data_IF_567428458161
#
_entry.id   IF_567428458161
#
_cell.length_a   1.000
_cell.length_b   1.000
_cell.length_c   1.000
_cell.angle_alpha   90.00
_cell.angle_beta   90.00
_cell.angle_gamma   90.00
#
_symmetry.space_group_name_H-M   'P 1'
#
loop_
_entity.id
_entity.type
_entity.pdbx_description
1 polymer ?
#
# COMPACT_ATOMS: atom_id res chain seq x y z
N UNK A 1 -0.12 -13.20 24.86
CA UNK A 1 0.33 -12.50 24.65
C UNK A 1 0.41 -11.12 24.26
N UNK A 2 1.43 -10.31 24.72
CA UNK A 2 1.66 -9.58 24.98
C UNK A 2 1.55 -8.30 23.53
N UNK A 3 1.09 -7.30 23.32
CA UNK A 3 1.26 -6.10 22.18
C UNK A 3 2.00 -5.53 22.15
N UNK A 4 3.21 -6.03 21.82
CA UNK A 4 4.61 -5.29 21.94
C UNK A 4 4.87 -3.93 21.01
N UNK A 5 3.87 -3.78 20.29
CA UNK A 5 4.06 -2.79 19.41
C UNK A 5 2.81 -2.08 19.48
N UNK A 6 2.45 -1.19 19.77
CA UNK A 6 1.18 -0.19 18.97
C UNK A 6 1.67 0.20 17.54
N UNK A 7 0.36 0.65 16.82
CA UNK A 7 0.64 1.30 15.58
C UNK A 7 1.29 2.28 15.64
N UNK A 8 0.93 3.80 17.00
CA UNK A 8 1.79 4.40 16.91
C UNK A 8 3.46 4.48 17.07
N UNK A 9 3.52 3.30 18.18
CA UNK A 9 5.12 2.82 18.28
C UNK A 9 5.93 2.91 17.30
N UNK A 10 4.87 1.73 16.12
CA UNK A 10 5.49 1.53 14.57
C UNK A 10 5.80 2.69 13.40
N UNK A 11 4.84 3.65 13.85
CA UNK A 11 4.96 4.73 13.12
C UNK A 11 6.47 5.20 13.57
N UNK A 12 6.90 5.38 14.60
CA UNK A 12 7.97 6.40 15.53
C UNK A 12 8.69 5.77 15.34
N UNK A 13 9.19 3.95 15.24
CA UNK A 13 9.89 3.14 14.24
C UNK A 13 10.75 3.17 13.38
N UNK A 14 9.68 3.75 12.51
CA UNK A 14 9.92 4.18 11.26
C UNK A 14 10.29 5.18 10.62
N UNK A 15 9.76 6.27 11.43
CA UNK A 15 9.85 7.33 11.27
C UNK A 15 11.43 7.84 11.57
N UNK A 16 12.00 7.39 12.71
CA UNK A 16 13.20 7.31 13.15
C UNK A 16 14.28 6.12 13.02
N UNK A 17 13.89 5.58 11.78
CA UNK A 17 15.15 4.60 11.57
C UNK A 17 15.76 4.02 12.29
N UNK A 18 14.80 3.41 13.56
CA UNK A 18 15.52 2.95 15.02
C UNK A 18 15.63 1.28 14.86
N UNK A 19 15.11 0.78 13.72
CA UNK A 19 15.08 -0.70 12.78
C UNK A 19 15.08 -0.54 11.78
N UNK A 20 16.63 -1.13 11.08
CA UNK A 20 16.73 -0.76 9.98
C UNK A 20 16.84 -2.73 9.15
N UNK A 21 16.51 -3.65 9.88
CA UNK A 21 16.41 -4.81 9.53
C UNK A 21 14.94 -4.50 8.81
N UNK A 22 14.87 -4.89 7.02
CA UNK A 22 13.34 -5.64 7.06
C UNK A 22 12.80 -6.52 7.27
N UNK A 23 13.46 -7.87 7.90
CA UNK A 23 13.15 -8.39 8.56
C UNK A 23 12.04 -8.58 10.14
N UNK A 24 13.41 -7.49 10.25
CA UNK A 24 12.42 -7.42 12.07
C UNK A 24 11.13 -6.33 11.48
N UNK A 25 11.16 -5.57 10.75
CA UNK A 25 10.31 -4.37 10.50
C UNK A 25 9.14 -5.30 9.66
N UNK A 26 9.03 -6.52 9.27
CA UNK A 26 7.73 -7.11 8.58
C UNK A 26 7.52 -7.27 9.40
N UNK A 27 8.11 -8.37 10.99
CA UNK A 27 7.40 -9.17 11.62
C UNK A 27 6.78 -8.17 12.35
N UNK A 28 7.38 -6.97 12.98
CA UNK A 28 5.99 -6.05 13.69
C UNK A 28 5.12 -5.78 12.95
N UNK A 29 4.58 -5.37 11.57
CA UNK A 29 3.62 -5.24 10.90
C UNK A 29 2.80 -6.68 10.71
N UNK A 30 3.61 -7.86 11.04
CA UNK A 30 2.56 -9.01 11.06
C UNK A 30 2.44 -9.26 12.47
N UNK A 31 2.78 -8.31 13.16
CA UNK A 31 2.13 -8.69 14.65
C UNK A 31 0.81 -8.11 15.02
N UNK A 32 1.56 -6.59 14.31
CA UNK A 32 0.52 -5.66 14.36
C UNK A 32 -1.26 -6.40 13.44
N UNK A 33 -1.17 -6.29 12.28
CA UNK A 33 -1.89 -6.90 11.19
C UNK A 33 -2.40 -8.33 11.96
N UNK A 34 -2.15 -9.25 12.34
CA UNK A 34 -2.33 -10.08 12.72
C UNK A 34 -2.82 -10.93 14.28
N UNK A 35 -1.70 -10.00 15.19
CA UNK A 35 -1.91 -10.61 16.29
C UNK A 35 -2.74 -9.23 17.68
N UNK A 36 -2.84 -8.10 16.75
CA UNK A 36 -3.46 -7.04 17.44
C UNK A 36 -5.10 -6.84 16.92
N UNK A 37 -5.94 -6.42 18.17
CA UNK A 37 -7.45 -6.46 17.85
C UNK A 37 -7.61 -4.90 17.46
N UNK A 38 -7.16 -4.18 16.04
CA UNK A 38 -7.10 -3.26 15.64
C UNK A 38 -8.84 -3.28 15.17
N UNK A 39 -9.18 -1.51 14.81
CA UNK A 39 -10.29 -1.50 13.69
C UNK A 39 -10.35 -2.05 12.74
N UNK A 40 -10.71 -2.31 11.60
CA UNK A 40 -10.94 -2.66 10.27
C UNK A 40 -9.94 -1.48 9.46
N UNK A 41 -10.38 -0.67 9.59
CA UNK A 41 -9.42 0.34 8.67
C UNK A 41 -7.55 0.93 9.45
N UNK A 42 -7.54 1.11 10.60
CA UNK A 42 -6.33 0.77 11.03
C UNK A 42 -5.53 -0.35 10.70
N UNK A 43 -6.11 -1.36 10.72
CA UNK A 43 -5.26 -3.17 10.31
C UNK A 43 -5.02 -2.56 8.82
N UNK A 44 -6.35 -2.42 8.35
CA UNK A 44 -6.14 -1.95 6.70
C UNK A 44 -4.71 -0.77 6.13
N UNK A 45 -4.44 -0.06 6.66
CA UNK A 45 -3.50 0.98 6.73
C UNK A 45 -2.30 0.54 7.28
N UNK A 46 -2.16 -0.49 8.10
CA UNK A 46 -0.80 -1.16 8.19
C UNK A 46 -0.72 -1.97 7.20
N UNK A 47 -1.66 -2.67 7.11
CA UNK A 47 -1.07 -3.09 5.41
C UNK A 47 -0.69 -2.76 4.48
N UNK A 48 -1.09 -1.27 4.55
CA UNK A 48 -0.79 -0.58 3.40
C UNK A 48 0.67 0.16 3.46
N UNK A 49 1.30 0.46 4.41
CA UNK A 49 1.83 0.88 5.19
C UNK A 49 2.99 -0.14 4.73
N UNK A 50 2.64 -1.67 5.26
CA UNK A 50 3.89 -2.85 4.86
C UNK A 50 4.33 -2.76 3.37
N UNK A 51 2.84 -2.54 2.48
CA UNK A 51 3.73 -2.33 1.35
C UNK A 51 4.13 -1.59 0.96
N UNK A 52 3.95 -0.24 1.20
CA UNK A 52 5.31 0.85 1.00
C UNK A 52 6.51 0.32 1.39
N UNK A 53 6.66 0.05 2.58
CA UNK A 53 7.90 -0.34 3.07
C UNK A 53 8.58 -1.44 1.89
N UNK A 54 7.93 -2.06 1.54
CA UNK A 54 8.62 -3.50 0.66
C UNK A 54 8.52 -3.15 -0.45
N UNK A 55 7.90 -1.91 -1.34
CA UNK A 55 7.49 -1.54 -2.37
C UNK A 55 8.51 -1.85 -3.07
N UNK A 56 10.05 -1.54 -2.51
CA UNK A 56 11.00 -1.55 -4.07
C UNK A 56 11.65 -2.52 -3.86
N UNK A 57 11.34 -3.91 -2.87
CA UNK A 57 11.90 -5.16 -2.97
C UNK A 57 11.59 -6.02 -3.51
N UNK A 58 10.37 -6.14 -3.05
CA UNK A 58 9.08 -6.95 -3.57
C UNK A 58 9.03 -7.58 -5.03
N UNK A 59 8.62 -8.74 -4.97
CA UNK A 59 8.01 -8.81 -6.32
C UNK A 59 6.80 -9.02 -6.78
N UNK A 60 6.58 -8.64 -7.97
CA UNK A 60 5.01 -8.88 -8.21
C UNK A 60 4.30 -9.61 -7.53
N UNK A 61 4.01 -10.93 -7.43
CA UNK A 61 3.43 -12.06 -6.12
C UNK A 61 3.94 -11.15 -5.20
N UNK A 62 4.42 -10.46 -4.60
CA UNK A 62 4.91 -10.36 -2.98
C UNK A 62 3.95 -9.42 -2.67
N UNK A 63 3.98 -8.27 -3.59
CA UNK A 63 3.61 -7.09 -3.45
C UNK A 63 1.95 -7.55 -3.48
N UNK A 64 1.58 -8.00 -4.92
CA UNK A 64 -0.11 -8.30 -4.76
C UNK A 64 -0.25 -9.10 -3.54
N UNK A 65 0.15 -9.93 -2.98
CA UNK A 65 -0.36 -10.69 -2.34
C UNK A 65 -0.87 -9.79 -0.92
N UNK A 66 0.35 -8.70 -0.97
CA UNK A 66 0.25 -8.26 0.53
C UNK A 66 -0.98 -7.24 0.24
N UNK A 67 -1.12 -6.89 -0.75
CA UNK A 67 -2.22 -5.44 -0.75
C UNK A 67 -3.63 -6.49 -1.01
N UNK A 68 -3.41 -7.76 -1.58
CA UNK A 68 -4.96 -8.32 -1.61
C UNK A 68 -6.07 -7.69 -0.74
N UNK A 69 -6.03 -8.01 0.36
CA UNK A 69 -7.21 -7.47 1.30
C UNK A 69 -7.42 -6.07 1.03
N UNK A 70 -6.82 -5.07 0.51
CA UNK A 70 -7.57 -3.88 0.87
C UNK A 70 -7.59 -3.87 -1.18
N UNK A 71 -7.49 -4.66 -2.43
CA UNK A 71 -7.86 -4.41 -3.24
C UNK A 71 -9.44 -4.87 -3.67
N UNK A 72 -9.37 -6.29 -2.83
CA UNK A 72 -10.41 -6.93 -2.80
C UNK A 72 -11.53 -6.62 -2.11
N UNK A 73 -11.41 -5.17 -1.39
CA UNK A 73 -12.75 -4.85 -0.49
C UNK A 73 -12.81 -3.96 -0.64
N UNK A 74 -13.90 -2.82 0.29
CA UNK A 74 -14.34 -1.50 0.22
C UNK A 74 -13.41 -0.79 1.01
N UNK A 75 -12.58 -0.91 1.69
CA UNK A 75 -11.32 -0.49 2.19
C UNK A 75 -11.35 1.27 1.75
N UNK A 76 -11.05 2.13 2.73
CA UNK A 76 -11.10 3.76 1.65
C UNK A 76 -9.44 3.69 1.46
N UNK A 77 -8.79 2.39 2.02
CA UNK A 77 -7.07 2.31 1.24
C UNK A 77 -7.06 2.08 0.16
N UNK A 78 -8.02 1.08 -0.55
CA UNK A 78 -8.20 0.49 -2.01
C UNK A 78 -7.44 1.42 -2.85
N UNK A 79 -7.92 3.10 -2.98
CA UNK A 79 -7.32 3.38 -4.31
C UNK A 79 -6.11 4.17 -3.97
N UNK A 80 -5.28 4.04 -2.49
CA UNK A 80 -3.93 4.30 -2.31
C UNK A 80 -3.53 2.79 -2.46
N UNK A 81 -4.20 1.48 -2.76
CA UNK A 81 -3.18 0.37 -2.92
C UNK A 81 -3.12 0.59 -4.27
N UNK A 82 -3.98 0.51 -4.87
CA UNK A 82 -4.50 0.84 -6.77
C UNK A 82 -2.78 1.23 -6.93
N UNK A 83 -2.78 2.46 -6.57
CA UNK A 83 -2.19 3.77 -6.80
C UNK A 83 -0.44 3.04 -7.06
N UNK A 84 -0.12 2.62 -5.60
CA UNK A 84 1.12 1.82 -5.17
C UNK A 84 1.48 0.73 -6.14
N UNK A 85 0.47 -0.04 -6.44
CA UNK A 85 0.12 -1.10 -7.81
C UNK A 85 0.64 -0.36 -8.89
N UNK A 86 -0.37 0.77 -9.57
CA UNK A 86 0.23 1.31 -11.10
C UNK A 86 1.69 1.92 -11.12
N UNK A 87 2.14 2.89 -9.71
CA UNK A 87 3.66 2.83 -9.80
C UNK A 87 4.76 1.67 -9.69
N UNK A 88 4.03 0.93 -9.32
CA UNK A 88 5.29 -0.44 -8.94
C UNK A 88 5.39 -0.97 -10.89
N UNK A 89 4.26 -1.52 -11.17
CA UNK A 89 4.19 -1.58 -12.65
C UNK A 89 4.92 -0.33 -13.64
N UNK A 90 4.34 0.65 -13.56
CA UNK A 90 5.55 1.37 -14.16
C UNK A 90 7.19 1.65 -14.04
N UNK A 91 7.13 1.38 -12.43
CA UNK A 91 8.60 1.14 -12.42
C UNK A 91 9.41 0.08 -13.32
N UNK A 92 8.52 -0.71 -13.05
CA UNK A 92 9.14 -2.28 -14.04
C UNK A 92 8.88 -1.86 -15.79
N UNK A 93 8.91 -0.67 -15.99
CA UNK A 93 8.44 -0.56 -17.34
C UNK A 93 7.17 -1.65 -17.92
N UNK A 94 5.85 -2.18 -16.95
CA UNK A 94 4.92 -2.64 -17.42
C UNK A 94 3.84 -1.77 -17.42
N UNK A 95 4.42 -0.97 -18.86
CA UNK A 95 3.13 0.18 -18.85
C UNK A 95 1.60 0.16 -19.08
N UNK A 96 0.99 -1.17 -19.37
CA UNK A 96 -0.31 -1.44 -19.63
C UNK A 96 -0.74 -1.78 -18.52
N UNK A 97 -0.11 -2.55 -17.32
CA UNK A 97 -0.67 -2.71 -16.50
C UNK A 97 -0.61 -1.61 -15.38
N UNK A 98 0.70 -0.57 -15.56
CA UNK A 98 0.70 0.33 -14.57
C UNK A 98 -0.84 0.75 -15.04
N UNK A 99 -1.07 1.14 -16.62
CA UNK A 99 -2.33 1.85 -16.54
C UNK A 99 -3.55 1.10 -16.58
N UNK A 100 -3.81 0.05 -16.50
CA UNK A 100 -4.93 -0.58 -16.20
C UNK A 100 -5.52 -0.48 -14.65
N UNK A 101 -4.18 -0.27 -13.66
CA UNK A 101 -4.79 0.05 -11.71
C UNK A 101 -4.61 1.88 -11.89
N UNK A 102 -4.28 2.71 -12.57
CA UNK A 102 -5.00 3.73 -12.46
C UNK A 102 -6.40 3.98 -13.43
N UNK A 103 -6.45 3.24 -14.15
CA UNK A 103 -8.14 3.29 -14.85
C UNK A 103 -9.00 2.88 -13.71
N UNK A 104 -8.60 1.85 -12.97
CA UNK A 104 -9.41 1.02 -11.68
C UNK A 104 -9.80 2.48 -10.95
N UNK A 105 -8.57 2.84 -10.44
CA UNK A 105 -8.85 4.11 -9.52
C UNK A 105 -9.81 5.16 -10.32
N UNK A 106 -10.02 5.49 -11.44
CA UNK A 106 -10.83 6.61 -11.71
C UNK A 106 -12.35 6.04 -11.58
N UNK A 107 -12.10 4.77 -11.60
CA UNK A 107 -14.18 4.44 -11.80
C UNK A 107 -14.08 3.33 -10.40
N UNK A 108 -13.53 4.01 -9.28
CA UNK A 108 -13.74 4.05 -7.99
C UNK A 108 -14.31 4.78 -6.98
N UNK A 109 -16.08 4.51 -6.89
CA UNK A 109 -17.40 5.28 -6.46
C UNK A 109 -16.55 6.66 -5.47
N UNK A 110 -15.88 6.12 -4.27
CA UNK A 110 -15.56 6.64 -3.34
C UNK A 110 -13.71 6.92 -2.94
N UNK A 111 -13.47 7.08 -4.13
CA UNK A 111 -12.02 6.80 -4.06
C UNK A 111 -11.25 8.08 -3.65
N UNK A 112 -10.07 7.63 -2.61
CA UNK A 112 -9.73 9.30 -2.13
C UNK A 112 -9.25 10.30 -3.17
N UNK A 113 -9.66 11.83 -3.04
CA UNK A 113 -9.55 12.75 -3.60
C UNK A 113 -8.63 13.36 -4.60
N UNK A 114 -7.27 13.24 -3.28
CA UNK A 114 -5.54 12.94 -3.95
C UNK A 114 -5.40 12.00 -4.90
N UNK A 115 -5.47 11.22 -4.67
CA UNK A 115 -5.76 9.79 -5.20
C UNK A 115 -6.12 10.08 -6.29
N UNK A 116 -7.21 10.45 -7.00
CA UNK A 116 -7.75 10.46 -7.87
C UNK A 116 -6.78 12.11 -9.00
N UNK A 117 -6.87 12.93 -8.14
CA UNK A 117 -6.20 13.98 -8.89
C UNK A 117 -5.15 13.61 -9.51
N UNK A 118 -4.12 12.33 -8.42
CA UNK A 118 -2.85 12.34 -8.91
C UNK A 118 -3.00 11.43 -10.18
N UNK A 119 -4.03 10.56 -10.00
CA UNK A 119 -4.20 10.13 -11.28
C UNK A 119 -4.49 10.00 -12.52
N UNK A 120 -5.28 11.17 -12.51
CA UNK A 120 -5.26 11.79 -13.51
C UNK A 120 -4.16 12.77 -14.45
N UNK A 121 -3.86 12.83 -13.26
CA UNK A 121 -2.39 14.06 -13.76
C UNK A 121 -1.10 12.97 -14.53
N UNK A 122 -1.31 11.85 -13.57
CA UNK A 122 -0.51 10.93 -14.43
C UNK A 122 -0.57 10.19 -15.26
N UNK A 123 -1.51 9.75 -15.46
CA UNK A 123 -2.32 9.28 -17.35
C UNK A 123 -2.64 10.14 -18.44
N UNK A 124 -2.35 11.65 -18.03
CA UNK A 124 -2.67 12.47 -19.27
C UNK A 124 -0.81 12.37 -19.33
N UNK A 125 0.08 12.95 -18.25
CA UNK A 125 1.69 13.18 -18.32
C UNK A 125 2.19 12.26 -19.21
N UNK A 126 1.97 10.67 -18.49
CA UNK A 126 2.92 8.97 -18.27
C UNK A 126 2.61 8.64 -19.63
N UNK A 127 1.50 8.70 -20.05
CA UNK A 127 0.35 7.36 -21.17
C UNK A 127 -0.54 8.34 -22.69
N UNK A 128 -0.01 9.63 -22.09
CA UNK A 128 -1.08 10.23 -23.65
C UNK A 128 -0.13 9.73 -24.47
N UNK A 129 0.02 10.00 -26.08
CA UNK A 129 0.57 9.48 -27.26
C UNK A 129 1.03 10.64 -27.45
#
# INVERSE_FOLDING_TARGET
RDNTYSPLALYFILDNNLIESRVEINELFNILIEETNLKKEINNLMIYKKALYNADLATESELLEILNPLISSKSVWKSHALYLLAEYFYSKNEKEKSKEFFNEIINIKNANQDIIKKTKKRLNRDFSD
#
